data_IF_764283423515
#
_entry.id   IF_764283423515
#
_cell.length_a   1.000
_cell.length_b   1.000
_cell.length_c   1.000
_cell.angle_alpha   90.00
_cell.angle_beta   90.00
_cell.angle_gamma   90.00
#
_symmetry.space_group_name_H-M   'P 1'
#
loop_
_entity.id
_entity.type
_entity.pdbx_description
1 polymer ?
#
# COMPACT_ATOMS: atom_id res chain seq x y z
N UNK A 1 -3.10 3.71 4.63
CA UNK A 1 -2.08 3.41 5.54
C UNK A 1 -2.11 4.67 6.84
N UNK A 2 -1.98 4.01 7.95
CA UNK A 2 -1.84 4.87 9.29
C UNK A 2 -0.86 5.24 9.83
N UNK A 3 -0.30 6.07 10.29
CA UNK A 3 0.89 6.39 10.88
C UNK A 3 0.78 7.59 12.30
N UNK A 4 1.48 7.86 13.00
CA UNK A 4 1.77 8.84 14.10
C UNK A 4 1.94 9.82 12.95
N UNK A 5 1.70 11.20 13.76
CA UNK A 5 1.34 12.65 12.96
C UNK A 5 3.08 13.13 12.51
N UNK A 6 4.02 12.16 13.29
CA UNK A 6 5.69 12.28 12.60
C UNK A 6 6.18 11.17 12.08
N UNK A 7 5.17 10.57 11.48
CA UNK A 7 5.37 8.89 10.74
C UNK A 7 6.61 8.05 11.35
N UNK A 8 6.53 8.21 12.52
CA UNK A 8 6.98 7.25 13.65
C UNK A 8 7.37 5.19 12.53
N UNK A 9 6.29 5.05 12.40
CA UNK A 9 6.36 3.89 12.13
C UNK A 9 6.81 3.32 10.60
N UNK A 10 7.10 4.99 9.90
CA UNK A 10 8.01 4.88 8.69
C UNK A 10 9.09 5.16 9.26
N UNK A 11 9.53 5.84 9.57
CA UNK A 11 11.10 6.39 10.50
C UNK A 11 11.38 4.90 11.21
N UNK A 12 10.87 3.77 11.60
CA UNK A 12 10.96 2.93 12.20
C UNK A 12 11.62 1.83 10.70
N UNK A 13 10.68 1.63 10.16
CA UNK A 13 10.91 0.92 8.75
C UNK A 13 12.18 1.40 8.08
N UNK A 14 12.44 2.55 7.79
CA UNK A 14 13.90 3.01 7.08
C UNK A 14 14.92 2.66 7.80
N UNK A 15 14.76 3.24 9.25
CA UNK A 15 16.38 2.96 9.85
C UNK A 15 16.38 0.90 10.13
N UNK A 16 15.31 0.41 10.25
CA UNK A 16 15.29 -0.77 10.01
C UNK A 16 15.20 -1.63 11.36
N UNK A 17 14.52 -1.19 12.19
CA UNK A 17 13.97 -0.99 13.40
C UNK A 17 13.54 -2.61 13.31
N UNK A 18 14.02 -3.06 14.53
CA UNK A 18 13.34 -4.56 14.78
C UNK A 18 11.45 -4.75 15.19
N UNK A 19 11.86 -3.36 16.07
CA UNK A 19 9.82 -2.98 16.38
C UNK A 19 9.31 -2.09 15.59
N UNK A 20 8.09 -2.46 15.13
CA UNK A 20 7.54 -2.03 14.15
C UNK A 20 6.30 -2.28 13.70
N UNK A 21 5.44 -1.76 13.19
CA UNK A 21 3.87 -2.20 13.07
C UNK A 21 3.51 -1.35 11.54
N UNK A 22 2.36 -1.67 10.82
CA UNK A 22 2.15 -1.42 9.75
C UNK A 22 0.08 -1.31 10.10
N UNK A 23 -0.44 -0.21 10.01
CA UNK A 23 -1.93 -0.24 10.33
C UNK A 23 -2.27 0.11 8.96
N UNK A 24 -3.62 -0.29 8.15
CA UNK A 24 -4.20 0.13 7.44
C UNK A 24 -5.41 -0.45 6.75
N UNK A 25 -6.08 0.24 6.04
CA UNK A 25 -7.38 0.27 5.79
C UNK A 25 -7.39 -0.75 4.22
N UNK A 26 -8.05 -1.83 3.92
CA UNK A 26 -7.73 -2.13 2.78
C UNK A 26 -9.04 -2.50 1.92
N UNK A 27 -9.35 -2.84 0.95
CA UNK A 27 -10.45 -3.45 -0.16
C UNK A 27 -10.05 -3.49 -1.35
N UNK A 28 -10.55 -4.09 -2.23
CA UNK A 28 -10.61 -4.78 -3.32
C UNK A 28 -11.71 -4.20 -4.33
N UNK A 29 -11.09 -4.32 -6.12
CA UNK A 29 -12.18 -3.36 -6.49
C UNK A 29 -11.65 -2.37 -7.26
N UNK A 30 -11.43 -2.58 -8.78
CA UNK A 30 -10.70 -1.16 -9.60
C UNK A 30 -11.88 -0.11 -9.41
N UNK A 31 -13.55 0.05 -9.65
CA UNK A 31 -13.84 0.88 -9.11
C UNK A 31 -13.98 1.53 -7.93
N UNK A 32 -13.45 0.50 -7.35
CA UNK A 32 -13.39 1.72 -5.75
C UNK A 32 -11.77 1.96 -5.79
N UNK A 33 -10.90 2.44 -6.75
CA UNK A 33 -9.93 3.27 -6.57
C UNK A 33 -9.88 4.85 -5.97
N UNK A 34 -9.31 5.21 -5.02
CA UNK A 34 -9.81 6.24 -4.93
C UNK A 34 -9.27 7.69 -5.57
N UNK A 35 -8.40 7.05 -6.66
CA UNK A 35 -8.14 8.41 -8.02
C UNK A 35 -9.63 8.73 -8.73
N UNK A 36 -9.92 7.49 -8.95
CA UNK A 36 -11.35 7.43 -9.67
C UNK A 36 -12.95 7.69 -9.04
N UNK A 37 -12.60 7.45 -7.82
CA UNK A 37 -14.04 8.03 -6.89
C UNK A 37 -13.66 9.63 -6.74
N UNK A 38 -12.73 10.43 -7.06
CA UNK A 38 -12.34 11.72 -6.73
C UNK A 38 -12.64 12.26 -7.96
N UNK A 39 -12.15 11.42 -8.98
CA UNK A 39 -12.03 12.36 -10.39
C UNK A 39 -13.28 12.49 -11.11
N UNK A 40 -14.84 12.08 -10.31
CA UNK A 40 -15.87 12.47 -10.54
C UNK A 40 -16.54 11.20 -12.07
N UNK A 41 -15.64 9.89 -12.19
CA UNK A 41 -15.65 9.14 -13.46
C UNK A 41 -16.96 8.49 -13.41
N UNK A 42 -18.24 8.90 -13.74
CA UNK A 42 -19.54 8.93 -13.86
C UNK A 42 -19.29 7.43 -14.52
N UNK A 43 -19.49 6.01 -14.13
CA UNK A 43 -19.62 5.12 -14.04
C UNK A 43 -21.17 5.10 -14.03
N UNK A 44 -22.15 5.31 -14.40
CA UNK A 44 -24.31 5.33 -14.49
C UNK A 44 -24.04 3.72 -14.01
N UNK A 45 -24.33 4.21 -12.48
CA UNK A 45 -25.36 3.29 -11.85
C UNK A 45 -25.17 3.40 -10.21
N UNK A 46 -26.35 4.14 -9.90
CA UNK A 46 -26.45 4.14 -8.73
C UNK A 46 -25.87 5.45 -8.07
N UNK A 47 -26.13 6.41 -6.80
CA UNK A 47 -25.51 7.10 -6.27
C UNK A 47 -24.39 6.38 -5.21
N UNK A 48 -23.11 7.13 -5.37
CA UNK A 48 -21.79 6.19 -5.29
C UNK A 48 -21.75 6.31 -3.23
N UNK A 49 -22.57 6.95 -2.67
CA UNK A 49 -22.72 7.03 -1.45
C UNK A 49 -23.37 5.45 -0.68
N UNK A 50 -24.40 4.36 -1.41
CA UNK A 50 -25.18 3.48 -0.92
C UNK A 50 -24.32 2.30 -1.23
N UNK A 51 -23.52 2.39 -2.09
CA UNK A 51 -22.56 1.03 -2.32
C UNK A 51 -21.50 0.37 -0.55
N UNK A 52 -22.04 -1.24 -0.28
CA UNK A 52 -21.50 -1.43 0.13
C UNK A 52 -20.54 -1.92 0.57
N UNK A 53 -19.34 -2.32 0.46
CA UNK A 53 -17.70 -2.89 0.16
C UNK A 53 -17.20 -3.22 1.60
N UNK A 54 -17.10 -4.46 1.39
CA UNK A 54 -16.08 -5.63 2.28
C UNK A 54 -14.46 -4.52 2.44
N UNK A 55 -14.33 -4.41 3.85
CA UNK A 55 -13.33 -3.65 3.74
C UNK A 55 -12.40 -4.71 4.97
N UNK A 56 -11.50 -4.43 4.91
CA UNK A 56 -10.12 -5.42 5.97
C UNK A 56 -9.44 -3.82 6.63
N UNK A 57 -9.40 -4.05 8.07
CA UNK A 57 -9.02 -3.07 8.95
C UNK A 57 -7.87 -4.22 9.65
N UNK A 58 -6.51 -3.96 8.89
CA UNK A 58 -5.47 -4.56 9.12
C UNK A 58 -4.29 -4.23 10.14
N UNK A 59 -3.70 -4.36 11.37
CA UNK A 59 -2.30 -4.53 12.23
C UNK A 59 -1.61 -5.64 11.37
N UNK A 60 -0.22 -5.18 10.99
CA UNK A 60 0.79 -6.08 11.33
C UNK A 60 1.95 -5.62 12.16
N UNK A 61 1.93 -6.41 13.44
CA UNK A 61 3.18 -6.15 13.94
C UNK A 61 4.51 -7.00 13.68
N UNK A 62 5.77 -6.44 14.03
CA UNK A 62 6.79 -7.04 13.65
C UNK A 62 7.62 -6.93 14.77
N UNK A 63 8.52 -7.71 15.75
CA UNK A 63 9.26 -7.83 17.01
C UNK A 63 10.29 -8.32 16.79
N UNK A 64 11.36 -7.95 16.66
CA UNK A 64 12.36 -8.86 16.32
C UNK A 64 12.34 -9.74 14.82
N UNK A 65 12.36 -11.16 14.76
CA UNK A 65 11.57 -12.05 14.14
C UNK A 65 10.45 -12.93 13.92
N UNK A 66 9.79 -12.62 15.29
CA UNK A 66 8.22 -12.14 15.03
C UNK A 66 7.30 -11.69 14.81
N UNK A 67 6.66 -12.28 13.42
CA UNK A 67 5.49 -11.65 12.85
C UNK A 67 4.44 -11.56 13.47
N UNK A 68 3.20 -10.83 14.13
CA UNK A 68 1.32 -11.28 13.76
C UNK A 68 0.94 -10.36 13.11
N UNK A 69 -0.11 -10.70 12.93
CA UNK A 69 -1.37 -9.79 11.63
C UNK A 69 -2.42 -10.02 12.43
N UNK A 70 -3.47 -9.04 13.02
CA UNK A 70 -4.54 -9.17 13.39
C UNK A 70 -5.38 -8.41 11.70
N UNK A 71 -6.97 -8.88 12.26
CA UNK A 71 -7.46 -8.94 10.75
C UNK A 71 -8.75 -8.48 11.13
N UNK A 72 -9.75 -7.79 10.60
CA UNK A 72 -10.98 -7.45 11.13
C UNK A 72 -11.92 -7.40 9.34
N UNK A 73 -12.49 -7.94 9.18
CA UNK A 73 -13.10 -7.67 8.20
C UNK A 73 -14.57 -6.70 8.38
N UNK A 74 -14.81 -5.58 7.74
CA UNK A 74 -16.41 -5.13 7.95
C UNK A 74 -17.22 -4.67 6.53
N UNK A 75 -18.39 -4.16 7.07
CA UNK A 75 -19.01 -3.90 5.69
C UNK A 75 -18.92 -2.47 5.85
N UNK A 76 -18.40 -1.55 4.92
CA UNK A 76 -18.54 0.20 4.89
C UNK A 76 -19.06 1.23 4.14
N UNK A 77 -19.68 1.85 3.50
CA UNK A 77 -19.70 2.56 2.44
C UNK A 77 -18.73 3.18 1.65
N UNK A 78 -19.13 3.16 0.10
CA UNK A 78 -17.97 3.25 -0.88
C UNK A 78 -17.43 4.34 -0.35
N UNK A 79 -18.64 5.67 0.21
CA UNK A 79 -18.40 7.00 -0.06
C UNK A 79 -17.03 7.02 1.40
N UNK A 80 -16.76 6.07 2.23
CA UNK A 80 -15.93 5.86 3.22
C UNK A 80 -14.27 5.82 2.87
N UNK A 81 -14.24 5.63 1.67
CA UNK A 81 -13.08 5.27 0.92
C UNK A 81 -12.53 6.11 0.35
N UNK A 82 -12.62 7.63 0.14
CA UNK A 82 -12.77 8.88 -0.81
C UNK A 82 -11.42 9.09 0.10
N UNK A 83 -10.55 10.39 -0.51
CA UNK A 83 -9.34 10.84 -0.10
C UNK A 83 -10.05 11.87 0.98
N UNK A 84 -10.99 12.44 0.54
CA UNK A 84 -12.34 13.63 1.64
C UNK A 84 -12.51 12.87 2.75
N UNK A 85 -13.30 12.20 2.45
CA UNK A 85 -13.40 11.57 3.58
C UNK A 85 -12.62 11.03 4.79
N UNK A 86 -11.51 10.42 4.46
CA UNK A 86 -10.11 10.43 4.88
C UNK A 86 -9.58 11.41 5.95
N UNK A 87 -9.07 12.52 4.42
CA UNK A 87 -8.91 13.83 5.21
C UNK A 87 -9.35 14.46 6.35
N UNK A 88 -10.86 15.02 5.95
CA UNK A 88 -12.00 15.32 6.56
C UNK A 88 -12.17 14.79 7.74
N UNK A 89 -12.15 13.13 8.05
CA UNK A 89 -13.10 12.45 8.96
C UNK A 89 -14.13 12.36 9.43
N UNK A 90 -14.79 12.29 7.65
CA UNK A 90 -16.23 12.78 8.10
C UNK A 90 -16.90 11.70 8.33
N UNK A 91 -18.02 11.06 8.67
CA UNK A 91 -18.79 10.16 9.67
C UNK A 91 -18.81 8.93 8.91
N UNK A 92 -18.78 8.19 7.99
CA UNK A 92 -18.28 7.23 7.66
C UNK A 92 -16.89 6.42 7.49
N UNK A 93 -15.97 7.04 7.65
CA UNK A 93 -14.67 7.20 7.72
C UNK A 93 -13.78 7.31 8.73
N UNK A 94 -14.39 8.15 9.60
CA UNK A 94 -14.62 8.15 11.45
C UNK A 94 -15.26 7.24 12.03
N UNK A 95 -16.11 6.31 11.59
CA UNK A 95 -16.36 5.07 11.79
C UNK A 95 -15.66 4.14 12.18
N UNK A 96 -14.97 3.86 10.77
CA UNK A 96 -13.53 2.53 10.22
C UNK A 96 -12.67 2.86 11.24
N UNK A 97 -12.10 4.36 11.47
CA UNK A 97 -11.05 4.41 12.36
C UNK A 97 -11.66 4.26 13.83
N UNK A 98 -12.27 4.63 14.74
CA UNK A 98 -13.26 4.34 15.80
C UNK A 98 -13.31 2.58 15.95
N UNK A 99 -13.84 2.11 14.85
CA UNK A 99 -13.36 0.47 14.80
C UNK A 99 -12.54 0.09 14.83
N UNK A 100 -11.37 0.13 13.88
CA UNK A 100 -9.86 0.15 14.41
C UNK A 100 -9.54 0.17 16.01
N UNK A 101 -9.89 1.47 16.43
CA UNK A 101 -9.72 2.08 17.45
C UNK A 101 -10.05 0.92 18.71
N UNK A 102 -11.16 0.66 18.89
CA UNK A 102 -12.16 -0.56 19.69
C UNK A 102 -11.15 -1.75 19.37
N UNK A 103 -10.90 -2.27 18.33
CA UNK A 103 -10.23 -3.29 18.28
C UNK A 103 -8.90 -3.44 18.25
N UNK A 104 -8.41 -2.57 18.79
CA UNK A 104 -7.11 -2.68 19.47
C UNK A 104 -5.94 -2.68 18.41
N UNK A 105 -6.30 -2.51 16.85
CA UNK A 105 -5.27 -2.38 15.93
C UNK A 105 -4.64 -1.29 15.95
N UNK A 106 -4.37 -0.30 16.63
CA UNK A 106 -3.95 1.01 17.14
C UNK A 106 -2.69 0.17 17.84
N UNK A 107 -1.42 0.58 17.37
CA UNK A 107 -0.09 0.65 18.69
C UNK A 107 -0.63 1.61 19.79
N UNK A 108 -0.19 0.55 21.06
CA UNK A 108 -0.60 2.23 21.93
C UNK A 108 0.82 3.01 22.56
N UNK A 109 0.02 4.34 22.80
CA UNK A 109 1.38 5.06 23.09
C UNK A 109 1.29 6.23 21.50
N UNK A 110 0.33 6.12 20.92
CA UNK A 110 0.86 7.29 19.15
C UNK A 110 -0.58 7.62 18.92
N UNK A 111 -0.70 8.83 18.46
CA UNK A 111 -2.15 9.31 17.55
C UNK A 111 -1.70 8.76 16.38
N UNK A 112 -2.65 7.92 15.47
CA UNK A 112 -2.20 7.43 14.43
C UNK A 112 -3.36 8.15 13.66
N UNK A 113 -3.50 8.27 12.31
CA UNK A 113 -3.72 9.20 11.71
C UNK A 113 -4.05 8.32 9.91
N UNK A 114 -4.62 8.73 9.32
CA UNK A 114 -4.47 8.41 7.59
C UNK A 114 -3.52 9.03 7.38
N UNK A 115 -2.41 8.64 6.25
CA UNK A 115 -1.45 9.54 5.82
C UNK A 115 -1.22 9.27 4.40
N UNK A 116 -1.64 7.87 3.78
CA UNK A 116 -1.45 7.79 2.72
C UNK A 116 -2.03 6.88 1.98
N UNK A 117 -2.86 7.02 0.47
CA UNK A 117 -3.77 5.99 0.19
C UNK A 117 -2.68 5.38 -1.21
N UNK A 118 -2.56 3.81 -0.97
CA UNK A 118 -2.20 3.54 -2.21
C UNK A 118 -2.73 2.67 -3.13
N UNK A 119 -3.14 2.38 -4.44
CA UNK A 119 -3.66 1.74 -5.34
C UNK A 119 -2.76 1.06 -6.31
N UNK A 120 -2.54 -0.44 -6.61
CA UNK A 120 -2.11 -0.86 -7.59
C UNK A 120 -2.87 -2.21 -7.59
N UNK A 121 -2.68 -2.25 -9.22
CA UNK A 121 -3.19 -3.90 -10.38
C UNK A 121 -2.41 -5.44 -9.55
N UNK A 122 -2.62 -6.09 -9.28
CA UNK A 122 -2.66 -7.31 -8.56
C UNK A 122 -2.65 -8.61 -9.35
N UNK A 123 -1.85 -9.43 -9.82
CA UNK A 123 -1.53 -10.70 -10.25
C UNK A 123 -1.11 -11.82 -9.21
N UNK A 124 -1.86 -13.11 -8.86
CA UNK A 124 -1.16 -13.92 -8.07
C UNK A 124 -0.62 -15.18 -8.92
N UNK A 125 0.01 -15.89 -8.65
CA UNK A 125 0.23 -17.80 -8.56
C UNK A 125 0.93 -18.28 -7.91
N UNK A 126 1.00 -19.67 -8.10
CA UNK A 126 1.76 -20.67 -7.43
C UNK A 126 2.68 -21.02 -8.29
N UNK A 127 4.34 -21.01 -8.12
CA UNK A 127 4.93 -21.79 -8.64
C UNK A 127 4.78 -23.17 -8.43
N UNK A 128 5.04 -23.85 -9.48
CA UNK A 128 4.10 -25.56 -9.41
C UNK A 128 4.96 -26.40 -8.77
N UNK A 129 6.52 -26.43 -8.93
CA UNK A 129 7.39 -26.67 -8.85
C UNK A 129 7.72 -26.86 -7.09
N UNK A 130 7.52 -26.07 -6.63
CA UNK A 130 8.47 -25.80 -5.10
C UNK A 130 7.05 -24.95 -4.58
N UNK A 131 6.14 -24.56 -4.96
CA UNK A 131 4.53 -24.21 -3.71
C UNK A 131 4.99 -22.80 -3.84
N UNK A 132 6.09 -22.06 -4.21
CA UNK A 132 5.67 -20.46 -4.04
C UNK A 132 4.81 -19.59 -4.26
N UNK A 133 4.17 -18.75 -3.54
CA UNK A 133 3.32 -17.70 -3.78
C UNK A 133 3.90 -16.71 -4.62
N UNK A 134 3.94 -16.30 -5.76
CA UNK A 134 4.39 -15.41 -5.96
C UNK A 134 3.17 -14.01 -6.38
N UNK A 135 3.11 -13.07 -6.24
CA UNK A 135 2.88 -11.51 -6.48
C UNK A 135 3.48 -10.70 -6.81
N UNK A 136 2.87 -10.24 -8.16
CA UNK A 136 3.17 -9.17 -9.42
C UNK A 136 2.35 -7.85 -8.71
N UNK A 137 2.49 -6.89 -8.36
CA UNK A 137 2.24 -5.73 -8.07
C UNK A 137 2.79 -4.52 -9.35
N UNK A 138 1.49 -4.24 -9.69
CA UNK A 138 2.12 -2.82 -11.31
C UNK A 138 0.86 -1.51 -10.82
N UNK A 139 1.38 -0.84 -11.60
CA UNK A 139 0.44 0.32 -11.40
C UNK A 139 0.53 0.93 -10.35
N UNK A 140 1.45 1.09 -9.57
CA UNK A 140 1.65 1.52 -8.20
C UNK A 140 1.06 3.01 -8.36
N UNK A 141 0.38 3.40 -7.56
CA UNK A 141 -0.38 4.56 -7.65
C UNK A 141 -0.29 5.28 -5.96
N UNK A 142 0.15 6.22 -5.39
CA UNK A 142 0.10 6.67 -4.10
C UNK A 142 -0.65 8.15 -3.87
N UNK A 143 -1.13 8.69 -3.13
CA UNK A 143 -1.62 9.86 -2.56
C UNK A 143 -2.06 10.13 -1.57
N UNK A 144 -0.90 11.57 -0.93
CA UNK A 144 -1.22 12.02 0.64
C UNK A 144 -2.27 11.79 1.08
N UNK A 145 -3.07 11.41 2.05
CA UNK A 145 -4.19 11.90 2.46
C UNK A 145 -4.19 12.82 3.91
N UNK A 146 -2.85 12.80 4.82
CA UNK A 146 -2.66 13.23 5.67
C UNK A 146 -2.49 15.01 4.98
N UNK A 147 -3.27 16.06 5.86
CA UNK A 147 -3.28 17.22 5.72
C UNK A 147 -1.92 17.69 6.07
N UNK A 148 -1.35 18.70 5.37
CA UNK A 148 -0.02 19.64 5.61
C UNK A 148 1.06 18.45 5.54
N UNK A 149 1.16 17.33 5.11
CA UNK A 149 2.01 16.74 4.59
C UNK A 149 2.04 16.84 3.14
N UNK A 150 1.04 17.00 2.11
CA UNK A 150 0.74 17.52 0.73
C UNK A 150 0.81 18.36 0.24
N UNK A 151 2.65 18.66 0.40
CA UNK A 151 2.91 20.05 -0.31
C UNK A 151 3.36 19.84 -2.17
N UNK A 152 2.50 19.84 -2.78
CA UNK A 152 2.37 19.22 -4.03
C UNK A 152 1.74 18.56 -4.54
N UNK A 153 1.71 17.82 -6.17
CA UNK A 153 0.61 16.84 -6.74
C UNK A 153 0.71 16.04 -5.55
N UNK A 154 -1.04 15.79 -5.61
CA UNK A 154 -1.25 14.65 -4.25
C UNK A 154 -1.34 13.46 -4.60
N UNK A 155 -1.23 12.75 -6.28
CA UNK A 155 -1.00 11.88 -6.31
C UNK A 155 0.45 11.69 -7.32
N UNK A 156 0.77 10.67 -7.12
CA UNK A 156 2.20 9.69 -8.03
C UNK A 156 1.83 8.66 -8.18
N UNK A 157 2.88 8.35 -9.57
CA UNK A 157 2.37 6.88 -10.35
C UNK A 157 3.95 6.49 -9.88
N UNK A 158 4.25 5.35 -9.31
CA UNK A 158 5.53 4.95 -8.87
C UNK A 158 5.93 3.86 -9.99
N UNK A 159 6.88 4.32 -10.84
CA UNK A 159 7.93 3.65 -12.25
C UNK A 159 7.66 1.93 -11.64
N UNK A 160 8.01 1.01 -13.12
CA UNK A 160 7.75 -0.23 -12.48
C UNK A 160 6.84 -1.08 -11.84
N UNK A 161 7.12 -2.42 -11.59
CA UNK A 161 6.63 -3.29 -10.67
C UNK A 161 7.65 -3.68 -9.44
N UNK A 162 6.27 -4.85 -8.66
CA UNK A 162 7.43 -5.30 -7.70
C UNK A 162 6.60 -6.61 -7.45
N UNK A 163 7.86 -7.54 -7.68
CA UNK A 163 7.25 -8.92 -7.21
C UNK A 163 7.78 -9.55 -6.12
N UNK A 164 6.56 -9.92 -4.93
CA UNK A 164 7.30 -10.51 -3.72
C UNK A 164 6.94 -12.23 -3.93
N UNK A 165 7.42 -12.71 -3.38
CA UNK A 165 7.90 -14.11 -3.63
C UNK A 165 7.84 -14.41 -2.25
N UNK A 166 7.00 -15.69 -1.85
CA UNK A 166 7.08 -16.01 -0.62
C UNK A 166 6.75 -17.79 -0.83
N UNK A 167 7.70 -18.07 0.43
CA UNK A 167 8.10 -19.43 0.46
C UNK A 167 8.72 -19.86 1.55
N UNK A 168 8.96 -21.37 1.81
CA UNK A 168 9.94 -21.89 2.94
C UNK A 168 10.52 -21.76 3.39
N UNK A 169 11.73 -21.45 2.23
CA UNK A 169 13.12 -21.27 1.66
C UNK A 169 13.48 -19.96 1.49
N UNK A 170 14.68 -19.00 1.80
CA UNK A 170 15.08 -18.15 1.49
C UNK A 170 15.93 -17.75 -0.38
N UNK A 171 15.75 -18.79 -0.85
CA UNK A 171 16.26 -19.28 -2.10
C UNK A 171 14.72 -18.71 -3.42
N UNK A 172 15.68 -18.05 -4.19
CA UNK A 172 14.97 -17.69 -5.07
C UNK A 172 14.50 -19.12 -6.32
N UNK A 173 13.10 -19.95 -6.44
CA UNK A 173 12.65 -20.28 -7.62
C UNK A 173 13.10 -20.64 -8.46
N UNK A 174 13.88 -21.65 -9.02
CA UNK A 174 14.60 -21.85 -10.81
C UNK A 174 13.72 -21.14 -11.74
N UNK A 175 12.88 -21.47 -11.41
CA UNK A 175 11.58 -20.73 -12.61
C UNK A 175 11.51 -19.08 -12.61
N UNK A 176 11.60 -18.64 -11.70
CA UNK A 176 11.87 -17.26 -11.21
C UNK A 176 13.15 -16.83 -11.44
N UNK A 177 14.26 -17.08 -11.37
CA UNK A 177 15.61 -17.04 -12.01
C UNK A 177 16.14 -15.70 -12.78
N UNK A 178 15.40 -15.70 -13.98
CA UNK A 178 15.26 -15.24 -14.92
C UNK A 178 14.65 -13.55 -14.87
N UNK A 179 14.43 -13.53 -13.31
CA UNK A 179 14.00 -12.09 -13.00
C UNK A 179 15.36 -11.46 -13.00
N UNK A 180 16.28 -11.93 -12.47
CA UNK A 180 17.70 -11.17 -11.98
C UNK A 180 18.30 -10.64 -13.34
N UNK A 181 17.99 -11.53 -14.86
CA UNK A 181 18.33 -10.53 -16.20
C UNK A 181 18.03 -9.51 -16.86
N UNK A 182 16.63 -9.30 -15.96
CA UNK A 182 15.64 -8.27 -16.43
C UNK A 182 16.45 -6.88 -15.51
N UNK A 183 17.14 -7.06 -14.78
CA UNK A 183 17.26 -5.75 -14.24
C UNK A 183 17.09 -5.56 -12.62
N UNK A 184 16.27 -6.80 -12.27
CA UNK A 184 15.78 -6.98 -10.83
C UNK A 184 16.18 -6.58 -9.60
N UNK A 185 16.24 -5.76 -8.74
CA UNK A 185 16.99 -5.81 -7.41
C UNK A 185 16.64 -7.12 -6.64
N UNK A 186 17.43 -7.99 -5.76
CA UNK A 186 16.46 -8.28 -4.84
C UNK A 186 16.37 -7.81 -3.68
N UNK A 187 15.30 -6.88 -2.77
CA UNK A 187 15.22 -6.08 -1.72
C UNK A 187 14.20 -6.27 -1.06
N UNK A 188 14.48 -6.00 0.28
CA UNK A 188 13.14 -5.82 1.04
C UNK A 188 12.46 -4.10 0.54
N UNK A 189 11.45 -4.66 0.05
CA UNK A 189 10.12 -2.97 -0.61
C UNK A 189 9.52 -3.09 0.18
N UNK A 190 8.73 -1.81 0.79
CA UNK A 190 7.80 -0.99 1.26
C UNK A 190 6.99 -0.51 0.19
N UNK A 191 5.84 -0.98 0.08
CA UNK A 191 5.21 -0.01 -1.15
C UNK A 191 4.56 1.27 -0.12
N UNK A 192 4.59 1.35 1.22
CA UNK A 192 4.55 2.48 2.39
C UNK A 192 5.43 3.57 1.97
N UNK A 193 6.30 2.78 2.76
CA UNK A 193 7.47 3.74 2.62
C UNK A 193 8.82 4.34 1.06
N UNK A 194 8.83 3.18 -0.01
CA UNK A 194 8.63 4.02 -1.12
C UNK A 194 7.91 5.01 -1.29
N UNK A 195 6.69 5.01 -1.28
CA UNK A 195 5.82 5.51 -1.81
C UNK A 195 5.97 7.42 -0.94
N UNK A 196 5.78 7.25 0.30
CA UNK A 196 6.21 8.39 1.11
C UNK A 196 7.73 9.24 0.50
N UNK A 197 8.73 8.28 0.63
CA UNK A 197 9.82 8.10 -0.13
C UNK A 197 9.56 9.31 -1.80
N UNK A 198 9.01 8.80 -2.28
CA UNK A 198 8.90 9.53 -4.12
C UNK A 198 8.09 10.63 -3.38
N UNK A 199 6.84 10.60 -2.81
CA UNK A 199 6.68 12.12 -2.37
C UNK A 199 7.29 13.10 -1.74
N UNK A 200 8.19 12.69 -0.88
CA UNK A 200 9.33 13.94 -0.35
C UNK A 200 10.07 14.16 -1.33
N UNK A 201 11.08 13.18 -2.23
CA UNK A 201 11.89 13.30 -3.40
C UNK A 201 11.01 14.60 -4.53
N UNK A 202 10.07 14.41 -4.73
CA UNK A 202 8.81 14.99 -5.89
C UNK A 202 8.93 16.52 -5.55
N UNK A 203 9.06 17.00 -4.50
CA UNK A 203 9.33 18.29 -3.60
C UNK A 203 10.47 18.92 -3.56
N UNK A 204 11.67 18.20 -4.19
CA UNK A 204 12.71 19.27 -3.93
C UNK A 204 13.19 19.36 -2.69
N UNK A 205 12.44 19.12 -1.79
CA UNK A 205 12.97 19.01 -0.21
C UNK A 205 13.05 17.88 0.19
N UNK A 206 14.31 17.85 0.27
CA UNK A 206 15.80 16.87 0.87
C UNK A 206 15.73 17.25 2.05
N UNK A 207 14.64 16.76 3.14
CA UNK A 207 14.75 16.57 4.59
C UNK A 207 15.89 15.85 4.74
N UNK A 208 17.17 16.00 5.17
CA UNK A 208 18.11 14.80 5.67
C UNK A 208 17.72 13.76 6.14
N UNK A 209 16.24 13.66 6.60
CA UNK A 209 15.65 12.19 7.14
C UNK A 209 15.94 11.40 6.31
N UNK A 210 15.51 11.76 4.88
CA UNK A 210 15.03 10.32 3.50
C UNK A 210 16.06 10.09 3.19
N UNK A 211 16.57 8.73 2.78
CA UNK A 211 17.74 8.37 2.30
C UNK A 211 17.29 8.37 0.96
N UNK A 212 18.35 9.00 0.54
CA UNK A 212 18.29 9.02 -1.28
C UNK A 212 19.08 8.06 -2.37
N UNK A 213 18.79 7.09 -1.56
CA UNK A 213 19.44 5.90 -2.10
C UNK A 213 18.54 4.57 -2.92
N UNK A 214 17.47 5.25 -3.15
CA UNK A 214 15.91 3.90 -3.84
C UNK A 214 15.62 4.72 -5.25
N UNK A 215 16.09 5.82 -5.64
CA UNK A 215 15.34 6.43 -6.66
C UNK A 215 16.52 6.48 -7.94
N UNK A 216 17.89 6.28 -7.50
CA UNK A 216 18.61 6.11 -8.38
C UNK A 216 18.73 5.13 -9.64
N UNK A 217 18.17 3.82 -9.50
CA UNK A 217 18.14 2.72 -10.53
C UNK A 217 16.55 2.76 -10.63
N UNK A 218 16.22 3.21 -11.18
CA UNK A 218 14.73 2.17 -11.96
C UNK A 218 15.13 2.49 -13.35
N UNK A 219 15.42 0.88 -13.78
CA UNK A 219 15.43 0.38 -14.85
C UNK A 219 14.20 1.30 -16.24
N UNK A 220 14.62 1.71 -17.06
CA UNK A 220 13.46 2.36 -18.12
C UNK A 220 12.39 1.23 -18.52
N UNK A 221 11.40 1.80 -19.55
CA UNK A 221 10.26 1.00 -19.43
C UNK A 221 10.73 -0.20 -19.78
N UNK A 222 10.11 -1.41 -19.38
CA UNK A 222 10.63 -2.61 -19.93
C UNK A 222 8.99 -2.92 -20.06
N UNK A 223 8.96 -3.19 -21.50
CA UNK A 223 7.98 -3.43 -22.13
C UNK A 223 7.30 -4.92 -21.60
N UNK A 224 6.03 -4.97 -21.04
CA UNK A 224 5.64 -5.78 -21.03
C UNK A 224 4.92 -6.52 -22.02
N UNK A 225 4.78 -7.83 -21.95
CA UNK A 225 3.61 -8.87 -22.47
C UNK A 225 2.59 -8.95 -21.99
N UNK A 226 1.31 -8.91 -22.07
CA UNK A 226 0.64 -9.02 -21.03
C UNK A 226 -0.37 -10.01 -21.63
N UNK A 227 -0.36 -10.91 -20.72
CA UNK A 227 -1.26 -12.57 -21.24
C UNK A 227 -2.36 -11.83 -20.17
N UNK A 228 -3.02 -11.88 -20.13
CA UNK A 228 -4.47 -11.81 -19.63
C UNK A 228 -4.88 -13.19 -19.62
N UNK A 229 -4.56 -13.88 -18.42
CA UNK A 229 -5.49 -14.84 -18.23
C UNK A 229 -6.83 -14.50 -17.00
N UNK A 230 -7.22 -14.58 -17.55
CA UNK A 230 -8.68 -14.39 -16.51
C UNK A 230 -8.98 -16.23 -15.52
N UNK A 231 -8.80 -16.27 -14.86
CA UNK A 231 -9.77 -17.36 -13.87
C UNK A 231 -9.71 -16.52 -12.69
N UNK A 232 -11.12 -17.56 -12.65
CA UNK A 232 -12.31 -17.54 -11.42
C UNK A 232 -11.53 -18.79 -10.77
N UNK A 233 -12.78 -18.76 -9.63
CA UNK A 233 -12.72 -19.51 -8.40
C UNK A 233 -11.03 -19.50 -7.37
#
# INVERSE_FOLDING_TARGET
>A
YFDTVDLEEHRKSDAGELAKDKVRIRWYGDELDPHRLEAGGSSSVGVPGERSVEVWLERKSRRAFASTKQRLAVEAPASALTFTALEEGIVPAALLVDTMARFGLFPPGGRFCPVIAISYARCRFTEPVTGFRVSLDWRIRSSIVKPGLALGERGLVLPGAVVEIKGPAFHMPPALRPLADIGSSWTRYSKYSSSLDAHASARGSVSRAWPSGVMERAPGPIGWVSRTEQNGE
#
